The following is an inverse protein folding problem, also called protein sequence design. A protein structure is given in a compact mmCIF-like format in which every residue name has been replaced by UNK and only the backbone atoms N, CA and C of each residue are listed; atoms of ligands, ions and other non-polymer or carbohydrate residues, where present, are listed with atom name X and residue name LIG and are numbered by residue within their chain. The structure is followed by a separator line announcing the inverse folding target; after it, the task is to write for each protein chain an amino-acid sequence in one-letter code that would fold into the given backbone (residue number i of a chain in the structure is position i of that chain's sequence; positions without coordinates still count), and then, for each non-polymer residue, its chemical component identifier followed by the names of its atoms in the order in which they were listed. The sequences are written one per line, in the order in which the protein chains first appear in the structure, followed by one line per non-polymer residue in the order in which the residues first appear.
data_IF_267850621454
#
_entry.id   IF_267850621454
#
_cell.length_a   1.000
_cell.length_b   1.000
_cell.length_c   1.000
_cell.angle_alpha   90.00
_cell.angle_beta   90.00
_cell.angle_gamma   90.00
#
_symmetry.space_group_name_H-M   'P 1'
#
loop_
_entity.id
_entity.type
_entity.pdbx_description
1 polymer ?
#
# COMPACT_ATOMS: atom_id res chain seq x y z
N UNK A 1 -0.61 -6.40 17.93
CA UNK A 1 -0.30 -4.93 17.05
C UNK A 1 0.85 -4.46 17.31
N UNK A 2 1.20 -4.01 18.91
CA UNK A 2 2.61 -3.10 18.75
C UNK A 2 3.65 -3.46 17.89
N UNK A 3 3.89 -4.48 18.00
CA UNK A 3 5.62 -5.43 17.62
C UNK A 3 5.28 -6.08 16.20
N UNK A 4 3.87 -6.38 15.27
CA UNK A 4 3.65 -6.52 14.27
C UNK A 4 4.15 -5.18 13.53
N UNK A 5 3.50 -4.08 14.00
CA UNK A 5 3.73 -2.65 13.33
C UNK A 5 5.04 -2.46 13.39
N UNK A 6 5.99 -3.02 14.19
CA UNK A 6 7.23 -3.00 14.24
C UNK A 6 8.34 -3.73 13.02
N UNK A 7 7.74 -4.83 13.17
CA UNK A 7 8.09 -5.75 11.51
C UNK A 7 7.79 -5.53 10.26
N UNK A 8 6.65 -4.92 10.34
CA UNK A 8 6.02 -4.33 9.26
C UNK A 8 6.83 -3.31 8.98
N UNK A 9 7.18 -2.28 9.67
CA UNK A 9 7.93 -0.90 9.70
C UNK A 9 9.40 -1.43 8.73
N UNK A 10 9.76 -2.40 9.40
CA UNK A 10 11.08 -2.71 8.82
C UNK A 10 11.06 -3.42 7.41
N UNK A 11 9.73 -4.01 7.23
CA UNK A 11 9.68 -4.40 5.74
C UNK A 11 9.21 -3.71 4.69
N UNK A 12 8.27 -2.81 5.36
CA UNK A 12 8.29 -1.23 4.26
C UNK A 12 9.75 -1.09 4.08
N UNK A 13 10.40 -0.90 5.11
CA UNK A 13 12.23 -0.04 4.83
C UNK A 13 12.59 -1.16 3.26
N UNK A 14 12.72 -2.32 3.76
CA UNK A 14 13.09 -3.48 3.44
C UNK A 14 13.01 -3.31 1.29
N UNK A 15 11.39 -3.27 1.08
CA UNK A 15 10.88 -2.84 -0.16
C UNK A 15 11.55 -1.54 -0.89
N UNK A 16 11.54 -0.72 0.17
CA UNK A 16 11.95 0.58 -0.70
C UNK A 16 13.35 0.61 -1.21
N UNK A 17 14.13 -0.37 -0.08
CA UNK A 17 15.39 -0.32 -0.68
C UNK A 17 15.96 -0.80 -1.54
N UNK A 18 14.86 -2.04 -1.99
CA UNK A 18 14.94 -3.20 -3.01
C UNK A 18 14.11 -2.32 -4.52
N UNK A 19 13.24 -1.46 -4.22
CA UNK A 19 13.18 -0.44 -4.73
C UNK A 19 13.58 0.62 -5.61
N UNK A 20 14.77 1.00 -4.43
CA UNK A 20 16.50 1.87 -5.11
C UNK A 20 17.26 1.06 -5.83
N UNK A 21 17.54 -0.23 -5.59
CA UNK A 21 18.30 -0.93 -6.44
C UNK A 21 17.44 -1.53 -7.95
N UNK A 22 16.20 -1.53 -7.99
CA UNK A 22 15.69 -1.83 -9.20
C UNK A 22 15.78 -0.35 -10.16
N UNK A 23 15.80 0.71 -9.66
CA UNK A 23 15.72 1.65 -10.25
C UNK A 23 17.16 2.27 -10.13
N UNK A 24 17.72 1.78 -9.94
CA UNK A 24 19.52 2.47 -10.15
C UNK A 24 19.57 3.65 -8.95
N UNK A 25 18.81 3.40 -8.27
CA UNK A 25 19.07 4.71 -7.12
C UNK A 25 20.17 4.31 -5.95
N UNK A 26 20.75 5.66 -5.17
CA UNK A 26 21.66 4.96 -4.15
C UNK A 26 20.32 4.69 -2.99
N UNK A 27 21.16 3.93 -2.36
CA UNK A 27 20.48 2.87 -1.60
C UNK A 27 19.83 4.11 -0.28
N UNK A 28 18.75 3.69 -0.13
CA UNK A 28 18.19 4.47 1.22
C UNK A 28 17.04 5.58 0.25
N UNK A 29 17.53 5.94 -0.45
CA UNK A 29 16.84 7.31 -1.73
C UNK A 29 15.53 7.44 -1.16
N UNK A 30 15.22 6.22 -1.79
CA UNK A 30 13.32 6.67 -1.74
C UNK A 30 12.75 7.15 -0.17
N UNK A 31 13.11 5.81 0.81
CA UNK A 31 12.92 6.15 2.00
C UNK A 31 13.50 7.92 2.80
N UNK A 32 14.52 8.09 2.30
CA UNK A 32 14.94 9.32 2.78
C UNK A 32 14.34 10.57 2.45
N UNK A 33 13.57 10.32 1.44
CA UNK A 33 12.32 11.43 0.83
C UNK A 33 10.89 11.33 1.48
N UNK A 34 10.59 9.47 1.89
CA UNK A 34 9.60 9.69 2.99
C UNK A 34 10.08 10.45 4.42
N UNK A 35 11.06 10.24 4.94
CA UNK A 35 11.43 10.70 6.35
C UNK A 35 11.96 12.22 6.70
N UNK A 36 11.03 13.15 6.49
CA UNK A 36 10.84 14.86 5.90
C UNK A 36 9.73 15.08 7.02
N UNK A 37 9.07 14.58 7.84
CA UNK A 37 8.06 15.00 9.03
C UNK A 37 8.69 15.62 9.95
N UNK A 38 7.98 15.33 11.46
CA UNK A 38 8.05 15.39 12.48
C UNK A 38 9.44 14.63 13.09
N UNK A 39 10.80 14.75 13.65
CA UNK A 39 11.43 13.63 14.13
C UNK A 39 12.53 13.09 12.80
N UNK A 40 11.99 13.53 11.40
CA UNK A 40 12.90 12.93 10.44
C UNK A 40 12.21 11.28 10.08
N UNK A 41 11.30 11.27 10.66
CA UNK A 41 9.83 10.05 10.62
C UNK A 41 9.11 9.95 9.63
N UNK A 42 9.24 8.91 8.88
CA UNK A 42 8.06 8.67 8.05
C UNK A 42 6.41 8.01 8.74
N UNK A 43 5.69 8.84 8.48
CA UNK A 43 4.38 8.13 9.03
C UNK A 43 4.10 6.66 8.72
N UNK A 44 3.63 6.05 9.75
CA UNK A 44 3.11 4.56 9.17
C UNK A 44 2.28 4.35 10.00
N UNK A 45 0.59 4.36 9.12
CA UNK A 45 -0.80 4.44 9.53
C UNK A 45 -1.09 3.36 9.22
N UNK A 46 -2.17 2.17 10.23
CA UNK A 46 -2.80 0.86 10.03
C UNK A 46 -4.30 1.38 10.14
N UNK A 47 -5.00 0.91 8.99
CA UNK A 47 -6.47 0.93 8.80
C UNK A 47 -6.97 -0.51 8.62
N UNK A 48 -7.82 -0.83 9.97
CA UNK A 48 -8.36 -2.00 9.84
C UNK A 48 -9.73 -2.54 9.49
N UNK A 49 -9.85 -3.18 8.12
CA UNK A 49 -11.65 -2.79 7.56
C UNK A 49 -11.95 -4.45 7.39
N UNK A 50 -13.73 -4.18 8.09
CA UNK A 50 -14.36 -5.57 8.13
C UNK A 50 -15.21 -5.55 6.74
N UNK A 51 -14.83 -6.04 5.62
CA UNK A 51 -16.41 -5.63 5.07
C UNK A 51 -17.52 -7.42 5.32
N UNK A 52 -18.44 -7.13 6.02
CA UNK A 52 -19.33 -8.28 5.93
C UNK A 52 -20.42 -8.67 4.89
N UNK A 53 -20.41 -10.26 4.72
CA UNK A 53 -21.33 -10.43 3.92
C UNK A 53 -22.90 -9.90 3.00
N UNK A 54 -22.78 -9.79 1.94
CA UNK A 54 -23.33 -8.49 1.60
C UNK A 54 -24.67 -9.58 0.24
N UNK A 55 -25.60 -9.61 0.40
CA UNK A 55 -26.58 -10.12 -0.54
C UNK A 55 -26.76 -10.01 -1.67
N UNK A 56 -26.19 -8.65 -1.97
CA UNK A 56 -26.08 -7.59 -3.49
C UNK A 56 -24.80 -7.69 -3.87
N UNK A 57 -24.12 -8.02 -3.58
CA UNK A 57 -22.04 -8.19 -3.30
C UNK A 57 -22.02 -7.92 -4.78
N UNK A 58 -22.84 -8.57 -5.95
CA UNK A 58 -22.73 -8.16 -7.42
C UNK A 58 -22.87 -6.68 -8.01
N UNK A 59 -23.53 -5.97 -6.87
CA UNK A 59 -24.05 -4.44 -7.24
C UNK A 59 -23.38 -3.65 -6.91
N UNK A 60 -22.71 -3.91 -5.41
CA UNK A 60 -22.41 -2.69 -4.52
C UNK A 60 -20.82 -3.54 -4.48
N UNK A 61 -19.72 -2.33 -4.39
CA UNK A 61 -18.24 -2.84 -4.02
C UNK A 61 -18.20 -2.49 -2.91
N UNK A 62 -17.57 -2.63 -1.86
CA UNK A 62 -17.52 -3.07 -0.35
C UNK A 62 -16.58 -1.64 -0.19
N UNK A 63 -15.45 -1.46 -0.46
CA UNK A 63 -14.65 -0.76 -1.15
C UNK A 63 -14.32 -0.16 -2.52
N UNK A 64 -14.87 1.24 -3.03
CA UNK A 64 -14.75 1.76 -4.40
C UNK A 64 -13.07 1.63 -4.90
N UNK A 65 -13.00 1.24 -6.14
CA UNK A 65 -11.98 1.05 -7.02
C UNK A 65 -11.12 2.73 -6.55
N UNK A 66 -10.30 2.54 -6.32
CA UNK A 66 -9.00 3.69 -5.61
C UNK A 66 -8.37 3.51 -6.11
N UNK A 67 -6.67 4.25 -6.01
CA UNK A 67 -5.42 4.65 -6.08
C UNK A 67 -5.08 4.89 -4.41
N UNK A 68 -3.95 3.97 -4.04
CA UNK A 68 -3.72 3.71 -2.77
C UNK A 68 -2.55 5.16 -2.48
N UNK A 69 -2.50 6.07 -2.15
CA UNK A 69 -1.86 7.06 -2.09
C UNK A 69 -0.89 7.29 -0.86
N UNK A 70 0.64 7.18 -0.75
CA UNK A 70 1.60 6.99 0.29
C UNK A 70 2.36 5.55 0.17
N UNK A 71 3.56 5.86 -1.07
CA UNK A 71 4.80 4.98 -1.25
C UNK A 71 4.08 3.74 -0.86
N UNK A 72 4.93 2.64 -0.37
CA UNK A 72 4.43 1.18 0.17
C UNK A 72 3.31 0.86 0.68
N UNK A 73 2.44 0.20 -0.03
CA UNK A 73 1.46 -0.39 1.13
C UNK A 73 1.49 -1.88 1.58
N UNK A 74 1.42 -2.18 2.46
CA UNK A 74 1.18 -3.73 2.82
C UNK A 74 -0.02 -3.69 3.69
N UNK A 75 -0.83 -5.04 2.79
CA UNK A 75 -1.78 -5.84 3.11
C UNK A 75 -1.80 -6.63 3.87
N UNK A 76 -2.36 -7.02 4.71
CA UNK A 76 -2.52 -8.43 5.41
C UNK A 76 -4.12 -8.70 5.65
N UNK A 77 -4.78 -9.29 4.69
CA UNK A 77 -5.97 -10.21 3.93
C UNK A 77 -5.87 -11.13 4.68
N UNK A 78 -7.58 -11.46 4.61
CA UNK A 78 -7.74 -12.89 4.95
C UNK A 78 -7.61 -13.72 4.18
N UNK A 79 -7.07 -15.11 4.46
CA UNK A 79 -5.89 -15.90 3.34
C UNK A 79 -7.22 -17.12 3.06
N UNK A 80 -8.54 -17.36 3.28
CA UNK A 80 -9.81 -18.09 2.98
C UNK A 80 -10.99 -17.27 2.36
N UNK A 81 -11.13 -15.85 2.33
CA UNK A 81 -12.21 -15.15 1.88
C UNK A 81 -11.79 -14.27 0.98
N UNK A 82 -11.85 -14.45 -0.60
CA UNK A 82 -11.76 -13.53 -1.90
C UNK A 82 -12.53 -12.53 -1.59
N UNK A 83 -12.01 -11.23 -2.03
CA UNK A 83 -12.63 -9.84 -1.93
C UNK A 83 -11.60 -9.10 -2.43
N UNK A 84 -10.14 -9.02 -2.84
CA UNK A 84 -9.45 -8.12 -3.40
C UNK A 84 -9.03 -8.11 -4.84
N UNK A 85 -9.67 -7.32 -5.55
CA UNK A 85 -9.54 -7.43 -6.41
C UNK A 85 -8.50 -5.92 -7.33
N UNK A 86 -7.15 -6.20 -8.43
CA UNK A 86 -6.18 -5.23 -9.08
C UNK A 86 -6.81 -5.15 -10.45
N UNK A 87 -6.67 -3.99 -11.22
CA UNK A 87 -7.21 -3.37 -12.41
C UNK A 87 -5.71 -3.49 -13.09
N UNK A 88 -5.35 -4.73 -13.64
CA UNK A 88 -4.65 -4.63 -14.70
C UNK A 88 -4.47 -5.12 -15.90
N UNK A 89 -4.28 -3.88 -17.10
CA UNK A 89 -4.80 -4.11 -18.63
C UNK A 89 -6.21 -4.31 -18.80
N UNK A 90 -6.68 -2.75 -17.67
CA UNK A 90 -8.03 -2.90 -18.44
C UNK A 90 -9.04 -3.97 -17.70
N UNK A 91 -8.39 -5.01 -17.16
CA UNK A 91 -8.88 -6.17 -16.70
C UNK A 91 -9.10 -6.24 -14.87
N UNK A 92 -10.63 -6.57 -14.58
CA UNK A 92 -10.62 -6.80 -12.97
C UNK A 92 -9.98 -8.00 -12.64
N UNK A 93 -8.91 -8.43 -11.76
CA UNK A 93 -8.24 -9.51 -11.71
C UNK A 93 -8.29 -9.82 -10.15
N UNK A 94 -8.59 -11.14 -9.18
CA UNK A 94 -8.79 -11.16 -8.04
C UNK A 94 -6.74 -11.66 -7.81
N UNK A 95 -6.81 -11.04 -6.52
CA UNK A 95 -6.12 -10.95 -6.13
C UNK A 95 -5.92 -12.60 -4.64
N UNK A 96 -5.27 -13.44 -5.61
CA UNK A 96 -5.49 -14.78 -4.62
C UNK A 96 -5.07 -14.82 -3.05
N UNK A 97 -5.97 -14.71 -1.95
CA UNK A 97 -5.80 -15.03 -0.61
C UNK A 97 -4.69 -16.30 -0.35
N UNK A 98 -3.77 -15.41 0.43
CA UNK A 98 -2.82 -16.79 0.29
C UNK A 98 -2.22 -16.67 2.10
N UNK A 99 -1.95 -17.96 2.37
CA UNK A 99 -1.84 -18.01 4.52
C UNK A 99 -0.55 -17.78 4.30
N UNK A 100 -0.44 -16.96 4.99
CA UNK A 100 1.08 -16.15 5.90
C UNK A 100 1.48 -15.14 4.77
N UNK A 101 0.80 -14.69 3.99
CA UNK A 101 1.33 -13.78 3.33
C UNK A 101 1.23 -12.13 3.25
N UNK A 102 1.99 -11.37 2.66
CA UNK A 102 1.42 -10.19 2.69
C UNK A 102 1.24 -9.32 1.64
N UNK A 103 0.00 -8.79 0.99
CA UNK A 103 -0.19 -8.44 -0.61
C UNK A 103 0.91 -6.81 -0.70
N UNK A 104 1.84 -6.63 -1.30
CA UNK A 104 2.50 -4.98 -1.43
C UNK A 104 1.59 -4.71 -2.37
N UNK A 105 1.59 -3.19 -2.64
CA UNK A 105 1.12 -2.05 -3.42
C UNK A 105 2.34 -1.04 -3.06
N UNK A 106 2.03 -0.89 -4.54
CA UNK A 106 2.73 0.74 -4.38
C UNK A 106 2.04 1.78 -4.64
N UNK A 107 1.93 2.94 -4.16
CA UNK A 107 0.80 4.08 -4.89
C UNK A 107 1.60 5.50 -5.39
N UNK A 108 0.79 6.19 -6.03
CA UNK A 108 1.33 7.43 -6.25
C UNK A 108 1.72 8.07 -5.33
N UNK A 109 3.68 9.06 -5.06
CA UNK A 109 3.96 10.18 -4.07
C UNK A 109 4.16 11.66 -4.99
N UNK A 110 3.01 12.09 -5.02
CA UNK A 110 3.34 13.34 -5.79
C UNK A 110 4.25 14.45 -4.53
N UNK A 111 5.33 15.11 -5.35
CA UNK A 111 5.99 16.08 -4.14
C UNK A 111 6.98 15.16 -3.16
N UNK A 112 6.94 13.81 -3.33
CA UNK A 112 7.99 12.83 -2.58
C UNK A 112 9.02 12.70 -3.16
N UNK A 113 8.93 12.26 -4.53
CA UNK A 113 9.66 11.66 -5.46
C UNK A 113 9.55 12.69 -6.85
N UNK A 114 11.40 12.74 -7.37
CA UNK A 114 11.48 13.38 -8.73
C UNK A 114 10.58 12.56 -9.63
N UNK A 115 10.16 13.35 -10.79
CA UNK A 115 8.63 13.04 -11.62
C UNK A 115 9.41 11.96 -12.23
N UNK A 116 10.37 11.75 -12.60
CA UNK A 116 10.67 10.77 -13.40
C UNK A 116 10.42 9.28 -12.68
N UNK A 117 11.02 9.15 -11.27
CA UNK A 117 10.88 7.88 -10.05
C UNK A 117 9.38 7.43 -9.82
N UNK A 118 8.65 8.91 -9.67
CA UNK A 118 7.09 8.71 -9.87
C UNK A 118 6.40 8.42 -10.88
N UNK A 119 6.66 8.80 -11.91
CA UNK A 119 6.15 7.68 -13.40
C UNK A 119 6.23 6.99 -13.13
N UNK A 120 8.05 6.14 -12.97
CA UNK A 120 7.65 4.85 -13.23
C UNK A 120 7.31 3.53 -12.08
N UNK A 121 6.76 4.25 -11.00
CA UNK A 121 6.16 3.70 -9.44
C UNK A 121 4.75 3.77 -10.04
N UNK A 122 3.96 4.80 -10.62
CA UNK A 122 2.67 5.21 -11.38
C UNK A 122 2.59 3.73 -11.89
N UNK A 123 3.25 3.83 -13.22
CA UNK A 123 2.62 2.76 -14.44
C UNK A 123 2.51 1.39 -13.65
N UNK A 124 2.99 1.08 -12.61
CA UNK A 124 2.84 0.20 -11.21
C UNK A 124 1.93 -0.09 -10.54
N UNK A 125 1.14 0.90 -10.64
CA UNK A 125 -0.03 1.15 -9.35
C UNK A 125 -0.99 0.08 -9.87
N UNK A 126 -1.80 -0.21 -9.08
CA UNK A 126 -2.96 -0.94 -8.92
C UNK A 126 -3.97 -0.20 -8.96
N UNK A 127 -5.34 -0.54 -8.92
CA UNK A 127 -6.73 -0.16 -8.52
C UNK A 127 -7.42 -0.98 -7.64
N UNK A 128 -6.66 -1.18 -6.15
CA UNK A 128 -7.64 -2.08 -5.32
C UNK A 128 -9.45 -1.24 -5.08
N UNK A 129 -9.97 -2.90 -5.23
CA UNK A 129 -11.33 -2.94 -4.54
C UNK A 129 -11.49 -3.85 -4.02
N UNK A 130 -12.29 -3.48 -2.77
CA UNK A 130 -13.27 -4.58 -1.87
C UNK A 130 -14.16 -5.15 -2.25
N UNK A 131 -14.62 -6.53 -2.72
CA UNK A 131 -16.38 -6.84 -2.46
C UNK A 131 -16.11 -7.40 -0.58
N UNK A 132 -15.63 -8.46 -0.27
CA UNK A 132 -15.93 -8.94 1.07
C UNK A 132 -14.40 -9.15 2.02
N UNK A 133 -14.41 -9.41 3.36
CA UNK A 133 -13.69 -10.23 3.65
C UNK A 133 -13.07 -9.16 5.11
N UNK A 134 -12.39 -9.42 5.68
CA UNK A 134 -11.24 -8.62 6.56
C UNK A 134 -10.34 -8.21 6.24
N UNK A 135 -9.53 -7.23 6.14
CA UNK A 135 -8.02 -6.40 5.84
C UNK A 135 -7.53 -5.98 6.96
N UNK A 136 -6.16 -5.84 7.17
CA UNK A 136 -5.30 -4.60 7.69
C UNK A 136 -4.43 -4.65 7.02
N UNK A 137 -4.62 -2.86 6.29
CA UNK A 137 -3.68 -2.25 5.68
C UNK A 137 -2.64 -1.47 6.18
N UNK A 138 -1.50 -0.72 5.96
CA UNK A 138 -0.36 -0.27 6.84
C UNK A 138 0.46 0.45 5.66
N UNK A 139 0.02 1.39 6.06
CA UNK A 139 0.84 2.69 4.42
C UNK A 139 2.18 3.32 5.24
N UNK A 140 2.90 3.61 4.73
CA UNK A 140 4.04 4.23 4.61
C UNK A 140 3.64 5.32 3.66
N UNK A 141 3.86 6.71 4.07
CA UNK A 141 3.73 7.87 3.43
C UNK A 141 4.07 8.93 4.18
N UNK A 142 4.64 9.72 3.52
CA UNK A 142 5.81 11.31 3.89
C UNK A 142 4.86 11.79 5.44
N UNK A 143 5.11 12.17 6.05
CA UNK A 143 4.94 12.77 7.34
C UNK A 143 4.37 13.85 6.86
N UNK A 144 3.18 14.54 7.12
CA UNK A 144 2.75 15.85 6.70
C UNK A 144 3.36 17.08 7.80
N UNK A 145 3.94 18.11 7.48
CA UNK A 145 4.07 18.96 8.49
C UNK A 145 2.65 19.75 8.66
N UNK A 146 2.13 19.09 9.34
CA UNK A 146 1.10 19.78 10.44
C UNK A 146 1.58 21.06 11.03
N UNK A 147 1.87 21.75 10.56
CA UNK A 147 1.87 23.00 11.60
C UNK A 147 0.09 23.72 12.09
N UNK A 148 0.38 23.41 13.23
CA UNK A 148 -0.90 23.92 13.76
C UNK A 148 -0.77 25.58 13.82
#
# INVERSE_FOLDING_TARGET
MKEYRVELKKLGHKVMEIMDENLGLPKGYIKNAFDVGVDNTTFFGTKVSHYPPCPNSEKINALRAHTDVGGVVLLFQDDEVKGLQMLKDGVWTDVQPLKNAIVINTGPTPQVLDTKVENTVKDAVKYPKFVLGTTCLFILNKSSNLKN
#
